data_IF_725590959492
#
_entry.id   IF_725590959492
#
_cell.length_a   1.000
_cell.length_b   1.000
_cell.length_c   1.000
_cell.angle_alpha   90.00
_cell.angle_beta   90.00
_cell.angle_gamma   90.00
#
_symmetry.space_group_name_H-M   'P 1'
#
loop_
_entity.id
_entity.type
_entity.pdbx_description
1 polymer ?
#
# COMPACT_ATOMS: atom_id res chain seq x y z
N UNK A 1 12.20 -2.07 -16.90
CA UNK A 1 10.59 -2.56 -16.36
C UNK A 1 11.08 -3.96 -16.05
N UNK A 2 10.35 -4.81 -14.99
CA UNK A 2 11.00 -6.11 -14.00
C UNK A 2 9.91 -7.54 -14.57
N UNK A 3 10.36 -8.11 -15.34
CA UNK A 3 9.60 -9.25 -15.64
C UNK A 3 8.56 -10.16 -14.47
N UNK A 4 7.73 -9.75 -14.15
CA UNK A 4 6.94 -10.68 -13.19
C UNK A 4 6.43 -12.12 -13.40
N UNK A 5 5.72 -12.19 -14.59
CA UNK A 5 5.06 -13.89 -14.57
C UNK A 5 4.93 -14.36 -15.88
N UNK A 6 4.71 -15.49 -16.99
CA UNK A 6 3.69 -15.72 -18.13
C UNK A 6 5.18 -15.46 -18.89
N UNK A 7 4.20 -15.37 -20.25
CA UNK A 7 4.77 -15.24 -21.35
C UNK A 7 5.93 -13.83 -21.45
N UNK A 8 7.24 -14.16 -21.65
CA UNK A 8 8.45 -13.23 -21.81
C UNK A 8 8.02 -12.28 -22.99
N UNK A 9 7.22 -12.58 -23.71
CA UNK A 9 7.04 -11.75 -25.29
C UNK A 9 5.85 -10.76 -24.76
N UNK A 10 5.30 -10.75 -23.86
CA UNK A 10 3.80 -10.19 -23.43
C UNK A 10 4.31 -9.21 -22.43
N UNK A 11 4.13 -7.96 -23.04
CA UNK A 11 4.74 -6.39 -22.07
C UNK A 11 3.83 -6.42 -20.78
N UNK A 12 2.55 -7.07 -20.52
CA UNK A 12 1.73 -6.50 -19.59
C UNK A 12 1.99 -7.90 -18.79
N UNK A 13 3.55 -8.65 -18.87
CA UNK A 13 3.74 -9.67 -17.82
C UNK A 13 5.18 -9.32 -16.88
N UNK A 14 4.85 -7.67 -17.39
CA UNK A 14 6.53 -6.79 -16.50
C UNK A 14 5.81 -5.50 -15.65
N UNK A 15 6.15 -5.61 -14.70
CA UNK A 15 6.32 -4.20 -14.07
C UNK A 15 6.38 -2.95 -14.92
N UNK A 16 6.06 -2.02 -15.10
CA UNK A 16 6.38 -0.76 -15.78
C UNK A 16 7.03 -0.20 -14.65
N UNK A 17 8.13 0.63 -14.72
CA UNK A 17 9.01 1.72 -14.03
C UNK A 17 9.12 2.77 -14.51
N UNK A 18 8.48 4.12 -14.25
CA UNK A 18 8.44 5.34 -14.43
C UNK A 18 10.18 5.79 -13.91
N UNK A 19 11.43 6.17 -15.13
CA UNK A 19 12.25 6.93 -14.48
C UNK A 19 11.85 8.76 -14.98
N UNK A 20 11.39 8.89 -13.72
CA UNK A 20 11.21 10.60 -13.58
C UNK A 20 12.64 11.50 -13.56
N UNK A 21 12.75 12.19 -14.21
CA UNK A 21 13.98 13.68 -14.15
C UNK A 21 13.95 14.07 -12.82
N UNK A 22 14.97 14.29 -12.14
CA UNK A 22 15.18 14.68 -11.39
C UNK A 22 14.27 16.02 -10.92
N UNK A 23 14.52 16.81 -11.19
CA UNK A 23 12.95 18.00 -10.75
C UNK A 23 11.66 17.51 -10.95
N UNK A 24 11.55 16.51 -11.43
CA UNK A 24 9.89 15.73 -11.04
C UNK A 24 10.09 14.99 -9.69
N UNK A 25 11.15 14.28 -9.56
CA UNK A 25 11.08 13.40 -8.32
C UNK A 25 11.13 14.58 -7.15
N UNK A 26 12.12 15.55 -7.11
CA UNK A 26 12.16 16.42 -6.10
C UNK A 26 10.30 17.33 -5.54
N UNK A 27 10.07 17.27 -6.94
CA UNK A 27 8.68 17.79 -6.87
C UNK A 27 7.66 17.16 -5.65
N UNK A 28 7.50 15.68 -6.62
CA UNK A 28 6.47 14.83 -6.03
C UNK A 28 7.08 14.58 -4.59
N UNK A 29 8.51 14.67 -4.26
CA UNK A 29 8.64 14.54 -2.75
C UNK A 29 8.49 15.90 -1.47
N UNK A 30 7.66 16.60 -2.77
CA UNK A 30 7.59 17.91 -1.79
C UNK A 30 6.16 17.73 -2.11
N UNK A 31 5.49 17.47 -3.04
CA UNK A 31 3.56 17.18 -2.64
C UNK A 31 3.23 16.10 -2.04
N UNK A 32 4.39 15.25 -2.20
CA UNK A 32 4.60 13.96 -1.06
C UNK A 32 4.14 14.13 0.65
N UNK A 33 5.36 15.35 1.19
CA UNK A 33 5.10 15.40 2.23
C UNK A 33 4.20 16.14 2.20
N UNK A 34 4.03 17.33 1.81
CA UNK A 34 2.18 18.08 1.98
C UNK A 34 0.78 17.08 2.29
N UNK A 35 0.59 16.07 0.83
CA UNK A 35 -0.13 15.05 1.22
C UNK A 35 -0.52 14.24 2.36
N UNK A 36 0.98 13.98 3.08
CA UNK A 36 0.62 12.93 4.14
C UNK A 36 0.93 14.06 5.24
N UNK A 37 1.34 14.66 5.25
CA UNK A 37 1.07 15.57 6.48
C UNK A 37 -1.00 16.11 6.77
N UNK A 38 -0.95 16.66 5.99
CA UNK A 38 -2.65 16.76 5.62
C UNK A 38 -3.52 15.66 6.39
N UNK A 39 -3.23 14.70 5.28
CA UNK A 39 -3.98 13.20 5.24
C UNK A 39 -3.72 12.89 7.71
N UNK A 40 -2.11 13.03 7.63
CA UNK A 40 -1.93 12.67 9.27
C UNK A 40 -2.52 13.91 10.34
N UNK A 41 -2.65 15.23 9.94
CA UNK A 41 -3.10 15.95 10.81
C UNK A 41 -4.86 15.90 10.88
N UNK A 42 -5.56 15.30 9.66
CA UNK A 42 -7.12 15.11 9.72
C UNK A 42 -7.11 14.22 10.02
N UNK A 43 -6.27 12.66 10.34
CA UNK A 43 -7.01 11.49 10.66
C UNK A 43 -7.53 10.94 9.83
N UNK A 44 -7.06 10.85 8.82
CA UNK A 44 -7.95 10.43 7.15
C UNK A 44 -7.34 9.04 7.05
N UNK A 45 -6.43 8.69 7.18
CA UNK A 45 -6.06 7.49 7.10
C UNK A 45 -6.25 6.10 8.17
N UNK A 46 -6.82 5.35 7.86
CA UNK A 46 -7.24 4.30 9.14
C UNK A 46 -5.89 4.13 10.26
N UNK A 47 -6.10 3.97 11.37
CA UNK A 47 -5.05 3.37 12.64
C UNK A 47 -4.84 2.13 11.83
N UNK A 48 -5.29 1.14 11.35
CA UNK A 48 -4.83 -0.47 10.83
C UNK A 48 -4.04 -0.51 9.62
N UNK A 49 -3.77 1.12 9.20
CA UNK A 49 -2.93 1.25 7.79
C UNK A 49 -1.75 1.28 8.25
N UNK A 50 -0.91 0.28 7.60
CA UNK A 50 0.52 0.32 8.23
C UNK A 50 1.81 0.82 6.68
N UNK A 51 0.74 -0.06 6.04
CA UNK A 51 1.68 0.70 4.93
C UNK A 51 1.95 1.83 4.48
N UNK A 52 2.72 2.37 3.73
CA UNK A 52 3.39 3.78 3.53
C UNK A 52 2.90 4.63 4.60
N UNK A 53 2.90 4.44 5.90
CA UNK A 53 3.17 5.56 6.56
C UNK A 53 4.31 5.33 7.81
N UNK A 54 4.83 6.48 7.91
CA UNK A 54 6.00 6.57 9.06
C UNK A 54 5.70 6.11 10.21
N UNK A 55 6.53 5.59 10.80
CA UNK A 55 6.82 4.78 11.93
C UNK A 55 6.27 3.60 12.12
N UNK A 56 5.17 2.81 10.84
CA UNK A 56 4.84 2.07 10.66
C UNK A 56 5.47 0.78 10.08
N UNK A 57 5.62 -0.57 10.07
CA UNK A 57 6.00 -1.54 9.57
C UNK A 57 5.71 -2.85 9.17
N UNK A 58 5.63 -3.85 8.19
CA UNK A 58 5.47 -5.08 7.82
C UNK A 58 5.43 -5.64 9.17
N UNK A 59 6.63 -5.79 10.22
CA UNK A 59 6.50 -6.54 11.72
C UNK A 59 5.15 -5.87 12.23
N UNK A 60 5.74 -4.70 12.82
CA UNK A 60 4.50 -4.28 13.46
C UNK A 60 3.37 -4.45 12.99
N UNK A 61 2.34 -4.78 11.69
CA UNK A 61 1.43 -4.84 11.51
C UNK A 61 0.89 -6.34 11.68
N UNK A 62 2.20 -7.17 11.22
CA UNK A 62 2.13 -8.78 11.61
C UNK A 62 1.87 -9.15 13.08
N UNK A 63 2.32 -8.67 14.22
CA UNK A 63 2.78 -8.51 15.33
C UNK A 63 1.12 -7.87 16.10
N UNK A 64 0.81 -6.75 15.26
CA UNK A 64 -1.05 -6.63 15.51
C UNK A 64 -1.79 -7.32 15.32
N UNK A 65 -1.73 -7.97 14.24
CA UNK A 65 -2.90 -9.16 13.90
C UNK A 65 -2.46 -10.10 14.61
N UNK A 66 -1.50 -10.31 14.84
CA UNK A 66 -1.17 -11.84 15.75
C UNK A 66 -1.47 -11.70 17.32
N UNK A 67 -1.45 -10.84 17.90
CA UNK A 67 -1.86 -10.02 19.34
C UNK A 67 -3.41 -10.42 18.97
N UNK A 68 -4.25 -10.11 17.93
CA UNK A 68 -5.61 -9.87 17.76
C UNK A 68 -6.10 -11.34 17.93
N UNK A 69 -5.18 -12.22 17.29
CA UNK A 69 -5.77 -13.58 16.70
C UNK A 69 -5.59 -14.31 18.38
N UNK A 70 -4.17 -14.40 18.61
CA UNK A 70 -4.27 -14.97 20.35
C UNK A 70 -5.19 -14.95 21.14
N UNK A 71 -5.02 -13.67 21.15
CA UNK A 71 -6.64 -13.14 22.26
C UNK A 71 -8.09 -13.67 21.57
N UNK A 72 -8.30 -14.12 20.83
CA UNK A 72 -9.34 -14.38 20.06
C UNK A 72 -9.82 -16.25 20.58
N UNK A 73 -8.29 -16.55 20.46
CA UNK A 73 -7.83 -18.27 20.61
C UNK A 73 -8.06 -18.24 22.31
N UNK A 74 -7.44 -17.70 22.82
CA UNK A 74 -7.60 -17.93 24.37
C UNK A 74 -8.85 -17.74 24.54
N UNK A 75 -9.79 -16.54 24.02
CA UNK A 75 -11.07 -17.15 24.80
C UNK A 75 -12.00 -17.81 23.89
N UNK A 76 -11.82 -18.96 23.42
CA UNK A 76 -11.95 -20.24 22.55
C UNK A 76 -13.13 -19.82 21.46
N UNK A 77 -12.69 -18.79 20.74
CA UNK A 77 -13.38 -18.18 19.44
C UNK A 77 -12.35 -18.89 18.20
N UNK A 78 -13.13 -19.47 17.07
CA UNK A 78 -12.51 -19.33 15.71
C UNK A 78 -11.97 -18.48 15.04
N UNK A 79 -11.81 -18.42 14.09
CA UNK A 79 -10.79 -17.49 13.45
C UNK A 79 -10.59 -17.55 12.50
N UNK A 80 -10.75 -16.56 11.30
CA UNK A 80 -10.64 -16.98 9.60
C UNK A 80 -10.16 -15.66 8.57
N UNK A 81 -8.84 -15.55 8.51
CA UNK A 81 -8.80 -14.33 7.41
C UNK A 81 -8.88 -14.38 6.74
N UNK A 82 -9.21 -13.60 5.78
CA UNK A 82 -9.23 -13.24 4.38
C UNK A 82 -8.38 -12.68 3.72
N UNK A 83 -7.16 -12.76 2.76
CA UNK A 83 -6.33 -11.63 1.95
C UNK A 83 -6.91 -11.21 0.90
N UNK A 84 -6.59 -10.20 0.44
CA UNK A 84 -6.93 -9.50 -0.74
C UNK A 84 -5.88 -8.75 -1.16
N UNK A 85 -5.66 -8.90 -2.61
CA UNK A 85 -4.56 -8.56 -3.20
C UNK A 85 -5.88 -7.69 -5.05
N UNK A 86 -4.82 -6.52 -5.27
CA UNK A 86 -5.50 -6.47 -6.47
C UNK A 86 -4.43 -6.40 -7.55
N UNK A 87 -5.22 -6.25 -8.81
CA UNK A 87 -4.42 -6.23 -10.26
C UNK A 87 -3.50 -5.27 -10.63
N UNK A 88 -2.95 -5.30 -10.91
CA UNK A 88 -1.91 -4.12 -11.23
C UNK A 88 -2.37 -2.57 -10.44
N UNK A 89 -2.32 -2.88 -9.01
CA UNK A 89 -2.86 -1.61 -8.07
C UNK A 89 -2.74 -0.38 -9.13
N UNK A 90 -1.52 0.33 -8.93
CA UNK A 90 -0.84 1.32 -9.58
C UNK A 90 -1.44 1.92 -10.77
N UNK A 91 -1.39 0.96 -11.94
CA UNK A 91 -1.73 1.02 -13.17
C UNK A 91 -3.49 1.31 -13.01
N UNK A 92 -4.38 0.34 -12.00
CA UNK A 92 -5.61 0.38 -12.44
C UNK A 92 -6.40 1.52 -11.63
N UNK A 93 -5.81 2.72 -10.96
CA UNK A 93 -6.08 3.35 -10.65
C UNK A 93 -7.51 4.66 -11.44
N UNK A 94 -8.37 4.78 -11.27
CA UNK A 94 -9.76 5.92 -11.66
C UNK A 94 -8.71 7.24 -11.49
N UNK A 95 -8.56 8.00 -12.39
CA UNK A 95 -8.16 9.31 -12.17
C UNK A 95 -9.04 10.49 -12.02
N UNK A 96 -10.14 10.25 -12.71
CA UNK A 96 -11.17 11.28 -12.30
C UNK A 96 -11.81 11.03 -10.49
N UNK A 97 -11.81 9.74 -9.81
CA UNK A 97 -12.08 9.84 -8.79
C UNK A 97 -11.06 9.97 -8.03
N UNK A 98 -9.48 10.17 -8.23
CA UNK A 98 -7.97 10.50 -7.49
C UNK A 98 -8.16 11.63 -7.29
N UNK A 99 -8.65 12.74 -8.48
CA UNK A 99 -8.37 14.12 -8.17
C UNK A 99 -9.70 15.18 -7.89
N UNK A 100 -10.71 14.34 -7.58
CA UNK A 100 -11.92 15.15 -7.02
C UNK A 100 -12.13 14.44 -5.50
#
# INVERSE_FOLDING_TARGET
PIFKKGDPSLVENYRPISLCCITCKVMESIINQSIILHLETNNLLSNKQFGFRKKLSCNLQLLHCKNIWTTQLDQGKAIDTIYIDFCKAFDSVVHDKLLL
#
